data_IF_998104725223
#
_entry.id   IF_998104725223
#
_cell.length_a   1.000
_cell.length_b   1.000
_cell.length_c   1.000
_cell.angle_alpha   90.00
_cell.angle_beta   90.00
_cell.angle_gamma   90.00
#
_symmetry.space_group_name_H-M   'P 1'
#
loop_
_entity.id
_entity.type
_entity.pdbx_description
1 polymer ?
#
# COMPACT_ATOMS: atom_id res chain seq x y z
N UNK A 1 3.21 -8.18 -9.22
CA UNK A 1 2.19 -8.70 -10.36
C UNK A 1 2.19 -8.47 -11.67
N UNK A 2 2.30 -6.92 -11.17
CA UNK A 2 2.85 -6.48 -13.37
C UNK A 2 3.78 -6.81 -14.01
N UNK A 3 4.63 -6.76 -13.20
CA UNK A 3 5.85 -7.29 -13.61
C UNK A 3 6.37 -8.59 -14.29
N UNK A 4 5.55 -9.75 -13.70
CA UNK A 4 5.45 -10.84 -14.07
C UNK A 4 4.31 -11.53 -15.09
N UNK A 5 3.43 -10.55 -15.40
CA UNK A 5 2.37 -10.40 -16.39
C UNK A 5 2.69 -10.12 -17.51
N UNK A 6 3.69 -8.75 -17.60
CA UNK A 6 4.78 -8.21 -18.59
C UNK A 6 6.22 -9.36 -18.93
N UNK A 7 5.85 -10.70 -18.47
CA UNK A 7 6.99 -11.67 -18.94
C UNK A 7 8.34 -11.47 -18.52
N UNK A 8 8.88 -10.16 -17.73
CA UNK A 8 9.59 -10.03 -16.72
C UNK A 8 10.44 -10.38 -15.88
N UNK A 9 12.00 -11.14 -16.15
CA UNK A 9 12.50 -11.70 -14.45
C UNK A 9 12.22 -10.82 -13.07
N UNK A 10 12.06 -11.18 -12.41
CA UNK A 10 11.77 -10.38 -11.09
C UNK A 10 13.69 -10.52 -10.83
N UNK A 11 14.54 -10.84 -11.07
CA UNK A 11 15.93 -10.75 -10.56
C UNK A 11 16.44 -9.43 -11.58
N UNK A 12 15.46 -8.80 -12.46
CA UNK A 12 15.26 -7.25 -12.63
C UNK A 12 15.32 -6.29 -11.60
N UNK A 13 14.93 -6.34 -10.64
CA UNK A 13 14.24 -5.55 -9.88
C UNK A 13 15.34 -5.06 -8.84
N UNK A 14 15.64 -3.88 -8.67
CA UNK A 14 16.71 -3.82 -7.86
C UNK A 14 16.32 -3.82 -6.05
N UNK A 15 15.21 -3.58 -5.93
CA UNK A 15 14.71 -3.57 -4.65
C UNK A 15 13.23 -4.58 -4.58
N UNK A 16 13.01 -5.29 -3.80
CA UNK A 16 12.22 -6.80 -3.45
C UNK A 16 12.01 -6.38 -2.10
N UNK A 17 10.66 -6.29 -2.51
CA UNK A 17 10.08 -6.24 -1.17
C UNK A 17 10.26 -7.25 -0.15
N UNK A 18 10.13 -7.47 1.27
CA UNK A 18 10.44 -8.41 1.93
C UNK A 18 9.31 -9.49 2.05
N UNK A 19 8.33 -8.84 2.24
CA UNK A 19 7.22 -9.38 2.50
C UNK A 19 5.90 -10.03 1.17
N UNK A 20 6.69 -9.00 0.00
CA UNK A 20 6.00 -9.12 -1.65
C UNK A 20 4.55 -9.28 -1.72
N UNK A 21 4.10 -9.82 -2.03
CA UNK A 21 2.70 -10.22 -2.42
C UNK A 21 1.53 -10.17 -0.94
N UNK A 22 1.99 -11.06 -0.28
CA UNK A 22 1.26 -12.05 0.79
C UNK A 22 1.53 -10.40 2.24
N UNK A 23 2.50 -9.63 2.26
CA UNK A 23 2.56 -8.04 3.36
C UNK A 23 1.81 -7.23 2.49
N UNK A 24 1.59 -7.38 1.38
CA UNK A 24 0.10 -6.27 0.56
C UNK A 24 -1.12 -6.98 0.85
N UNK A 25 -1.55 -7.78 1.11
CA UNK A 25 -2.42 -8.33 1.63
C UNK A 25 -3.10 -8.18 2.84
N UNK A 26 -1.87 -8.76 3.71
CA UNK A 26 -2.36 -8.50 5.17
C UNK A 26 -2.63 -7.05 5.74
N UNK A 27 -1.55 -5.94 5.10
CA UNK A 27 -1.66 -4.90 5.27
C UNK A 27 -2.64 -4.26 5.01
N UNK A 28 -3.75 -4.43 4.06
CA UNK A 28 -4.70 -4.54 3.09
C UNK A 28 -5.72 -5.18 4.07
N UNK A 29 -5.85 -5.81 4.85
CA UNK A 29 -6.67 -6.52 5.67
C UNK A 29 -6.42 -5.62 7.05
N UNK A 30 -5.74 -5.18 7.35
CA UNK A 30 -5.38 -4.58 8.54
C UNK A 30 -5.82 -3.55 8.63
N UNK A 31 -5.85 -2.64 7.87
CA UNK A 31 -6.25 -1.24 7.28
C UNK A 31 -7.77 -1.38 7.12
N UNK A 32 -8.43 -2.54 6.71
CA UNK A 32 -9.95 -2.33 6.69
C UNK A 32 -10.72 -2.89 7.76
N UNK A 33 -10.12 -3.65 8.77
CA UNK A 33 -10.12 -4.05 9.92
C UNK A 33 -10.23 -2.39 10.89
N UNK A 34 -9.07 -1.55 10.57
CA UNK A 34 -9.39 -0.57 11.42
C UNK A 34 -10.24 0.64 10.97
N UNK A 35 -10.10 0.72 9.57
CA UNK A 35 -11.47 1.21 9.49
C UNK A 35 -12.83 0.68 10.25
N UNK A 36 -13.10 -0.23 9.83
CA UNK A 36 -14.36 -0.75 10.50
C UNK A 36 -14.42 -0.27 12.57
N UNK A 37 -13.47 -0.54 13.02
CA UNK A 37 -12.77 -0.01 14.31
C UNK A 37 -13.35 1.38 14.43
N UNK A 38 -12.54 2.14 13.34
CA UNK A 38 -12.70 3.64 13.83
C UNK A 38 -14.35 4.21 13.36
N UNK A 39 -14.72 3.65 12.23
CA UNK A 39 -16.30 3.99 12.51
C UNK A 39 -17.40 3.38 13.58
N UNK A 40 -16.89 2.28 13.95
CA UNK A 40 -17.67 1.60 15.37
C UNK A 40 -17.80 2.81 16.60
N UNK A 41 -16.38 3.28 16.84
CA UNK A 41 -16.14 4.23 17.76
C UNK A 41 -16.71 5.46 17.17
N UNK A 42 -16.77 5.73 16.35
CA UNK A 42 -17.27 6.83 16.02
C UNK A 42 -18.76 7.42 15.67
N UNK A 43 -19.09 5.75 15.98
CA UNK A 43 -21.47 5.67 16.06
C UNK A 43 -21.65 5.66 17.58
N UNK A 44 -20.33 5.26 18.51
CA UNK A 44 -20.61 4.82 19.81
C UNK A 44 -19.39 5.13 20.43
N UNK A 45 -19.28 6.49 20.30
CA UNK A 45 -17.85 7.23 21.26
C UNK A 45 -17.91 6.69 22.84
N UNK A 46 -19.04 6.13 24.24
CA UNK A 46 -19.25 6.07 25.17
C UNK A 46 -19.98 4.91 25.34
N UNK A 47 -20.04 4.11 26.08
CA UNK A 47 -20.81 2.65 26.42
C UNK A 47 -22.19 2.70 26.55
N UNK A 48 -22.54 3.92 27.22
CA UNK A 48 -24.04 4.58 27.20
C UNK A 48 -24.23 5.62 26.43
N UNK A 49 -23.77 6.40 25.23
CA UNK A 49 -24.15 6.88 24.15
C UNK A 49 -25.17 6.74 23.20
N UNK A 50 -26.67 6.92 23.21
CA UNK A 50 -27.23 7.04 22.00
C UNK A 50 -26.81 7.66 21.01
N UNK A 51 -26.43 7.05 19.77
CA UNK A 51 -26.05 7.70 17.97
C UNK A 51 -26.34 8.77 18.14
N UNK A 52 -25.48 10.01 18.23
CA UNK A 52 -26.31 11.09 17.58
C UNK A 52 -25.16 11.60 16.07
N UNK A 53 -25.76 12.33 15.70
CA UNK A 53 -25.44 12.32 13.80
C UNK A 53 -24.23 13.48 14.07
N UNK A 54 -24.37 14.40 14.91
CA UNK A 54 -23.55 15.54 14.94
C UNK A 54 -21.88 15.13 15.19
N UNK A 55 -21.99 13.84 16.68
CA UNK A 55 -20.74 13.81 17.05
C UNK A 55 -20.18 12.76 16.12
N UNK A 56 -21.08 11.44 15.25
CA UNK A 56 -20.54 10.80 14.40
C UNK A 56 -19.69 11.88 13.30
N UNK A 57 -20.77 12.34 12.44
CA UNK A 57 -19.38 13.54 11.14
C UNK A 57 -18.51 13.99 11.79
N UNK A 58 -18.63 14.72 13.12
CA UNK A 58 -17.60 15.27 13.12
C UNK A 58 -16.35 14.64 13.27
N UNK A 59 -16.33 13.00 14.28
CA UNK A 59 -15.58 12.00 14.53
C UNK A 59 -15.40 11.70 13.18
N UNK A 60 -16.20 11.03 12.07
CA UNK A 60 -15.68 10.58 11.00
C UNK A 60 -15.55 11.44 9.86
N UNK A 61 -15.54 12.65 9.71
CA UNK A 61 -15.20 14.05 9.06
C UNK A 61 -14.58 13.73 7.32
N UNK A 62 -13.20 13.21 7.88
CA UNK A 62 -12.17 12.93 7.31
C UNK A 62 -12.19 12.25 6.21
N UNK A 63 -13.20 10.53 6.62
CA UNK A 63 -13.35 9.76 5.31
C UNK A 63 -14.51 10.75 4.26
N UNK A 64 -15.32 11.29 4.91
CA UNK A 64 -16.26 12.06 3.86
C UNK A 64 -15.42 13.24 3.14
N UNK A 65 -14.69 13.60 3.45
CA UNK A 65 -13.36 15.02 2.68
C UNK A 65 -12.47 14.19 1.38
N UNK A 66 -12.15 13.08 2.16
CA UNK A 66 -11.05 11.96 1.00
C UNK A 66 -11.88 11.72 -0.09
N UNK A 67 -13.07 11.12 0.45
CA UNK A 67 -14.37 10.52 -0.64
C UNK A 67 -14.48 11.70 -2.14
N UNK A 68 -15.11 13.02 -1.25
CA UNK A 68 -15.43 14.17 -2.05
C UNK A 68 -13.64 14.72 -2.66
N UNK A 69 -12.91 14.79 -2.16
CA UNK A 69 -11.40 15.37 -2.97
C UNK A 69 -11.29 14.35 -4.23
N UNK A 70 -11.36 13.01 -3.78
CA UNK A 70 -11.36 11.78 -4.46
C UNK A 70 -12.09 11.73 -5.97
N UNK A 71 -13.73 11.83 -6.00
CA UNK A 71 -14.38 12.03 -6.49
C UNK A 71 -14.32 13.19 -7.44
N UNK A 72 -13.79 14.67 -6.83
CA UNK A 72 -13.44 15.81 -7.42
C UNK A 72 -12.67 15.67 -8.73
N UNK A 73 -11.46 14.80 -7.95
CA UNK A 73 -10.24 14.60 -8.79
C UNK A 73 -10.43 13.76 -10.09
N UNK A 74 -11.50 12.74 -10.04
CA UNK A 74 -11.81 11.83 -10.76
C UNK A 74 -12.77 12.59 -11.90
N UNK A 75 -13.76 13.21 -11.40
CA UNK A 75 -14.92 14.33 -12.10
C UNK A 75 -13.55 15.44 -13.01
N UNK A 76 -12.76 16.07 -12.84
CA UNK A 76 -11.52 16.54 -13.17
C UNK A 76 -10.81 16.11 -14.24
N UNK A 77 -10.08 14.80 -14.09
CA UNK A 77 -9.07 14.25 -14.11
C UNK A 77 -10.11 13.55 -15.75
N UNK A 78 -11.35 13.36 -15.72
CA UNK A 78 -12.35 12.51 -16.77
C UNK A 78 -12.25 10.88 -16.57
N UNK A 79 -10.55 10.62 -16.28
CA UNK A 79 -10.78 8.81 -16.71
C UNK A 79 -11.19 8.59 -14.90
N UNK A 80 -12.41 8.00 -15.77
CA UNK A 80 -13.23 7.01 -15.12
C UNK A 80 -12.65 5.86 -14.64
N UNK A 81 -11.76 5.29 -15.25
CA UNK A 81 -10.79 4.05 -15.15
C UNK A 81 -10.28 3.67 -13.49
N UNK A 82 -11.19 2.88 -12.79
CA UNK A 82 -11.15 2.40 -11.55
C UNK A 82 -9.45 1.80 -11.57
N UNK A 83 -9.22 0.64 -12.17
CA UNK A 83 -8.21 0.08 -12.53
C UNK A 83 -6.79 0.15 -13.92
N UNK A 84 -6.00 -0.29 -13.85
CA UNK A 84 -5.04 0.24 -14.93
C UNK A 84 -4.77 -1.56 -15.14
N UNK A 85 -4.75 -1.75 -16.54
CA UNK A 85 -4.63 -3.36 -16.96
C UNK A 85 -3.15 -3.55 -16.76
N UNK A 86 -2.92 -4.84 -16.31
CA UNK A 86 -1.44 -5.09 -15.95
C UNK A 86 -0.24 -4.90 -17.30
N UNK A 87 -0.63 -5.07 -18.42
CA UNK A 87 -0.17 -5.10 -19.36
C UNK A 87 0.03 -3.38 -19.43
N UNK A 88 -0.32 -2.45 -19.52
CA UNK A 88 -0.45 -0.91 -19.54
C UNK A 88 0.40 -0.26 -18.67
N UNK A 89 0.35 -1.00 -17.34
CA UNK A 89 1.24 -0.04 -16.18
C UNK A 89 3.04 -0.29 -16.88
N UNK A 90 3.52 1.30 -16.86
CA UNK A 90 4.84 1.70 -16.84
C UNK A 90 5.71 1.25 -16.10
N UNK A 91 6.07 -0.17 -16.09
CA UNK A 91 7.42 -0.24 -15.19
C UNK A 91 8.76 0.07 -15.26
N UNK A 92 9.29 0.74 -16.34
CA UNK A 92 10.09 1.22 -17.10
C UNK A 92 10.78 2.20 -16.96
N UNK A 93 9.93 3.20 -17.01
CA UNK A 93 10.14 4.40 -16.88
C UNK A 93 10.72 4.95 -15.92
N UNK A 94 11.59 5.93 -16.21
CA UNK A 94 12.12 5.96 -14.77
C UNK A 94 13.21 5.23 -14.10
N UNK A 95 12.79 3.86 -14.49
CA UNK A 95 13.89 2.57 -13.71
C UNK A 95 14.63 2.44 -14.04
N UNK A 96 16.23 1.95 -13.38
CA UNK A 96 17.25 1.47 -13.63
C UNK A 96 17.31 -0.21 -13.37
N UNK A 97 16.93 -0.57 -14.83
CA UNK A 97 17.28 -2.26 -14.55
C UNK A 97 18.64 -2.77 -14.60
N UNK A 98 18.63 -3.39 -13.11
CA UNK A 98 19.78 -4.12 -13.44
C UNK A 98 20.42 -5.24 -14.24
N UNK A 99 21.43 -4.67 -14.61
CA UNK A 99 22.49 -5.97 -15.89
C UNK A 99 22.30 -7.07 -15.09
N UNK A 100 22.56 -8.24 -16.26
CA UNK A 100 22.56 -9.35 -15.42
C UNK A 100 23.77 -9.83 -14.73
N UNK A 101 24.66 -8.71 -14.90
CA UNK A 101 26.10 -9.11 -13.43
C UNK A 101 25.78 -8.34 -12.20
N UNK A 102 24.80 -7.75 -11.93
CA UNK A 102 24.50 -7.37 -11.22
C UNK A 102 23.58 -7.98 -10.36
N UNK A 103 23.13 -8.88 -10.81
CA UNK A 103 21.73 -10.06 -10.08
C UNK A 103 22.56 -10.32 -8.76
N UNK A 104 23.54 -11.03 -9.35
CA UNK A 104 24.20 -11.69 -7.65
C UNK A 104 25.39 -10.60 -6.88
N UNK A 105 25.65 -9.43 -7.35
CA UNK A 105 26.10 -8.06 -6.49
C UNK A 105 25.42 -7.38 -5.44
N UNK A 106 24.06 -7.69 -5.11
CA UNK A 106 23.48 -7.14 -4.20
C UNK A 106 24.10 -7.14 -2.77
N UNK A 107 24.00 -6.25 -2.28
CA UNK A 107 25.26 -6.14 -0.96
C UNK A 107 24.29 -6.84 0.17
N UNK A 108 22.92 -7.02 -0.01
CA UNK A 108 22.02 -7.64 0.79
C UNK A 108 22.34 -9.05 0.92
N UNK A 109 23.15 -9.62 0.03
CA UNK A 109 23.00 -10.95 -0.35
C UNK A 109 24.41 -11.83 0.52
N UNK A 110 25.28 -10.78 0.64
CA UNK A 110 26.93 -10.60 1.12
C UNK A 110 26.35 -10.77 3.16
N UNK A 111 25.59 -10.43 3.39
CA UNK A 111 25.61 -10.15 4.91
C UNK A 111 24.87 -11.55 5.50
N UNK A 112 26.14 -11.79 6.99
CA UNK A 112 25.21 -13.37 7.66
C UNK A 112 24.22 -12.06 8.45
N UNK A 113 23.39 -12.85 8.54
CA UNK A 113 21.92 -12.97 9.04
C UNK A 113 22.13 -12.91 10.83
N UNK A 114 23.22 -12.60 11.40
CA UNK A 114 23.13 -12.26 12.83
C UNK A 114 23.85 -10.96 12.79
N UNK A 115 24.05 -10.49 11.54
CA UNK A 115 24.76 -8.66 12.03
C UNK A 115 23.20 -8.02 11.34
N UNK A 116 23.05 -8.33 10.92
CA UNK A 116 21.06 -7.93 10.73
C UNK A 116 20.33 -7.60 11.93
N UNK A 117 20.56 -8.60 12.95
CA UNK A 117 19.91 -8.81 14.58
C UNK A 117 20.46 -8.16 15.37
N UNK A 118 22.15 -7.86 15.27
CA UNK A 118 22.68 -6.99 15.94
C UNK A 118 22.27 -5.63 16.10
N UNK A 119 21.90 -4.95 14.89
CA UNK A 119 21.80 -3.63 14.69
C UNK A 119 20.52 -3.36 15.03
N UNK A 120 19.48 -4.35 15.32
CA UNK A 120 18.36 -3.61 15.68
C UNK A 120 17.76 -3.68 16.83
N UNK A 121 18.70 -4.57 17.50
CA UNK A 121 18.43 -4.41 19.08
C UNK A 121 19.55 -3.63 19.51
N UNK A 122 20.47 -2.72 19.12
CA UNK A 122 21.24 -1.96 19.63
C UNK A 122 21.53 -0.20 18.39
#
# INVERSE_FOLDING_TARGET
>A
MAWKAQGRDLREIPYRAPLGVWGSWIGLFLVALCLIATFYNALYPSPNSSPDAETFFAAYLATFVVIVLYLFWKVWSRNWKLYVNLMDIDLVSGSRPLDPSEFDNTPEQNRSWGSRILRSLF
#
